data_IF_321018841367
#
_entry.id   IF_321018841367
#
_cell.length_a   1.000
_cell.length_b   1.000
_cell.length_c   1.000
_cell.angle_alpha   90.00
_cell.angle_beta   90.00
_cell.angle_gamma   90.00
#
_symmetry.space_group_name_H-M   'P 1'
#
loop_
_entity.id
_entity.type
_entity.pdbx_description
1 polymer ?
#
# COMPACT_ATOMS: atom_id res chain seq x y z
N UNK A 1 -7.59 45.55 9.83
CA UNK A 1 -6.94 43.74 9.79
C UNK A 1 -6.46 43.31 8.39
N UNK A 2 -5.67 42.65 8.29
CA UNK A 2 -5.08 42.20 6.97
C UNK A 2 -6.10 41.22 6.73
N UNK A 3 -6.02 40.86 5.34
CA UNK A 3 -7.64 39.75 4.97
C UNK A 3 -6.70 38.47 4.65
N UNK A 4 -7.07 37.27 4.41
CA UNK A 4 -6.85 35.90 4.49
C UNK A 4 -5.89 36.15 3.27
N UNK A 5 -4.80 35.30 3.55
CA UNK A 5 -3.27 35.12 2.42
C UNK A 5 -2.56 35.96 2.82
N UNK A 6 -2.70 37.63 3.88
CA UNK A 6 -1.53 38.32 4.50
C UNK A 6 -1.28 38.07 5.92
N UNK A 7 -0.23 38.24 6.39
CA UNK A 7 -0.03 38.58 7.71
C UNK A 7 0.16 40.31 7.77
N UNK A 8 0.08 40.45 9.12
CA UNK A 8 0.70 41.76 9.87
C UNK A 8 1.87 41.99 10.55
N UNK A 9 2.94 42.41 9.16
CA UNK A 9 3.91 42.43 9.51
C UNK A 9 4.55 43.44 11.06
N UNK A 10 4.72 42.71 12.03
CA UNK A 10 4.85 44.24 13.33
C UNK A 10 6.38 45.22 12.98
N UNK A 11 6.74 45.11 12.29
CA UNK A 11 8.24 45.94 12.08
C UNK A 11 8.18 47.26 10.97
N UNK A 12 6.78 46.80 9.66
CA UNK A 12 6.34 47.73 8.69
C UNK A 12 5.22 48.07 9.43
N UNK A 13 4.29 47.38 9.79
CA UNK A 13 2.96 47.57 10.56
C UNK A 13 2.27 47.45 8.99
N UNK A 14 2.87 46.73 7.73
CA UNK A 14 1.68 46.67 6.52
C UNK A 14 1.50 45.24 6.47
N UNK A 15 0.42 44.83 5.94
CA UNK A 15 0.24 43.26 5.47
C UNK A 15 0.68 42.97 4.43
N UNK A 16 1.62 41.78 4.34
CA UNK A 16 2.70 41.04 3.71
C UNK A 16 2.01 40.28 3.40
N UNK A 17 2.05 39.42 2.27
CA UNK A 17 1.37 38.52 1.57
C UNK A 17 2.14 37.28 2.15
N UNK A 18 1.12 36.22 2.67
CA UNK A 18 1.99 34.56 3.13
C UNK A 18 3.17 34.37 1.97
N UNK A 19 4.23 33.92 2.50
CA UNK A 19 5.15 33.38 1.56
C UNK A 19 4.83 32.19 0.93
N UNK A 20 5.57 31.49 -0.08
CA UNK A 20 5.58 30.52 -0.99
C UNK A 20 5.21 28.93 0.31
N UNK A 21 5.06 27.80 -0.09
CA UNK A 21 4.74 27.37 1.10
C UNK A 21 4.06 27.41 2.43
N UNK A 22 2.82 28.55 2.43
CA UNK A 22 2.52 29.11 3.73
C UNK A 22 0.95 29.92 3.45
N UNK A 23 -0.19 29.50 4.33
CA UNK A 23 -1.64 29.87 3.75
C UNK A 23 -1.99 30.65 5.13
N UNK A 24 -2.84 31.38 4.61
CA UNK A 24 -4.08 32.00 6.14
C UNK A 24 -5.17 31.79 5.77
N UNK A 25 -5.71 31.28 6.08
CA UNK A 25 -7.42 31.39 5.81
C UNK A 25 -8.40 32.46 6.54
N UNK A 26 -7.74 33.08 7.72
CA UNK A 26 -8.29 33.96 8.53
C UNK A 26 -7.98 35.12 8.32
N UNK A 27 -9.05 36.19 8.21
CA UNK A 27 -8.76 37.86 8.75
C UNK A 27 -7.84 37.80 10.00
N UNK A 28 -6.82 38.97 9.94
CA UNK A 28 -6.27 39.58 11.30
C UNK A 28 -5.14 38.75 11.45
N UNK A 29 -4.50 37.52 10.69
CA UNK A 29 -3.73 37.14 10.56
C UNK A 29 -2.20 37.89 11.20
N UNK A 30 -1.10 37.23 12.56
CA UNK A 30 -0.23 37.54 12.79
C UNK A 30 0.70 36.74 12.40
N UNK A 31 0.72 35.48 11.68
CA UNK A 31 1.85 35.01 11.00
C UNK A 31 0.74 33.61 9.88
N UNK A 32 1.31 32.98 8.59
CA UNK A 32 1.13 32.16 8.22
C UNK A 32 1.41 30.84 8.39
N UNK A 33 0.14 29.96 8.05
CA UNK A 33 0.86 28.68 8.76
C UNK A 33 1.19 28.17 7.32
N UNK A 34 2.48 26.94 7.79
CA UNK A 34 3.08 25.96 7.03
C UNK A 34 1.63 25.28 5.91
N UNK A 35 1.90 25.12 4.63
CA UNK A 35 1.32 23.87 3.87
C UNK A 35 1.37 22.37 4.79
N UNK A 36 -0.06 21.60 5.07
CA UNK A 36 0.11 20.57 5.93
C UNK A 36 1.25 19.61 4.72
N UNK A 37 1.33 18.88 5.74
CA UNK A 37 2.13 17.90 5.08
C UNK A 37 0.64 16.94 3.41
N UNK A 38 1.07 16.36 2.66
CA UNK A 38 0.44 16.25 0.94
C UNK A 38 -0.35 17.17 0.45
N UNK A 39 -0.11 18.73 0.58
CA UNK A 39 -0.30 20.02 0.36
C UNK A 39 1.25 20.84 -0.24
N UNK A 40 0.95 21.45 -1.12
CA UNK A 40 1.76 22.45 -1.61
C UNK A 40 1.30 23.75 -1.58
N UNK A 41 2.05 24.93 -2.17
CA UNK A 41 1.78 26.20 -2.14
C UNK A 41 3.05 26.98 -3.11
N UNK A 42 2.75 27.37 -4.61
CA UNK A 42 3.39 28.13 -5.11
C UNK A 42 3.27 29.53 -5.11
N UNK A 43 1.78 29.89 -4.73
CA UNK A 43 1.47 30.98 -4.78
C UNK A 43 1.54 32.06 -3.40
N UNK A 44 2.47 33.34 -3.82
CA UNK A 44 2.07 34.47 -2.98
C UNK A 44 0.60 34.43 -2.19
N UNK A 45 0.85 35.12 -0.97
CA UNK A 45 -0.97 35.41 -0.73
C UNK A 45 -1.77 34.48 -0.42
N UNK A 46 -1.14 33.28 -0.31
CA UNK A 46 -2.33 32.08 -0.60
C UNK A 46 -3.24 31.71 0.84
N UNK A 47 -4.86 31.58 0.62
CA UNK A 47 -5.68 30.98 1.41
C UNK A 47 -5.84 29.99 1.77
N UNK A 48 -5.33 29.34 0.94
CA UNK A 48 -5.78 27.46 1.22
C UNK A 48 -4.05 26.64 0.47
N UNK A 49 -3.99 25.53 0.48
CA UNK A 49 -2.77 24.76 -0.03
C UNK A 49 -3.39 23.96 -1.48
N UNK A 50 -2.47 23.41 -2.28
CA UNK A 50 -2.89 22.27 -3.20
C UNK A 50 -2.80 21.38 -2.67
N UNK A 51 -3.43 20.39 -2.98
CA UNK A 51 -3.23 18.98 -3.04
C UNK A 51 -2.15 18.34 -3.60
N UNK A 52 -1.44 17.35 -3.24
CA UNK A 52 -0.65 17.10 -4.25
C UNK A 52 -1.17 15.82 -5.16
N UNK A 53 -0.66 15.48 -6.48
CA UNK A 53 -1.61 15.05 -7.43
C UNK A 53 -1.41 13.05 -7.14
N UNK A 54 -2.74 12.53 -7.77
CA UNK A 54 -2.67 11.38 -7.24
C UNK A 54 -1.33 10.55 -7.68
N UNK A 55 -0.99 9.73 -6.42
CA UNK A 55 -0.04 9.18 -6.36
C UNK A 55 1.48 9.27 -6.06
N UNK A 56 1.47 10.87 -5.60
CA UNK A 56 2.12 11.58 -4.62
C UNK A 56 1.73 11.77 -3.32
N UNK A 57 2.61 12.24 -2.31
CA UNK A 57 2.49 12.59 -1.02
C UNK A 57 3.69 13.41 -0.63
N UNK A 58 3.21 14.53 -0.17
CA UNK A 58 4.23 15.79 0.30
C UNK A 58 4.51 15.12 1.42
N UNK A 59 5.80 14.68 2.04
CA UNK A 59 6.87 14.18 3.15
C UNK A 59 6.72 15.50 4.15
N UNK A 60 6.74 17.29 3.31
CA UNK A 60 7.21 18.47 4.26
C UNK A 60 6.24 18.49 4.25
N UNK A 61 6.42 19.73 5.68
CA UNK A 61 5.57 20.79 5.97
C UNK A 61 5.97 21.88 5.12
N UNK A 62 5.23 23.23 4.67
CA UNK A 62 5.70 23.81 3.93
C UNK A 62 6.19 23.73 2.37
N UNK A 63 5.42 22.73 1.88
CA UNK A 63 5.85 22.54 0.48
C UNK A 63 5.72 23.87 0.11
N UNK A 64 6.29 24.57 -0.99
CA UNK A 64 6.29 25.39 -2.04
C UNK A 64 6.24 25.11 -3.13
N UNK A 65 6.39 23.67 -3.65
CA UNK A 65 6.19 23.20 -5.47
C UNK A 65 5.63 21.83 -5.25
N UNK A 66 5.26 21.49 -6.15
CA UNK A 66 4.51 20.33 -6.80
C UNK A 66 5.60 19.33 -6.53
N UNK A 67 6.94 19.39 -6.92
CA UNK A 67 8.33 18.42 -7.47
C UNK A 67 8.64 18.13 -5.64
N UNK A 68 7.87 18.60 -4.43
CA UNK A 68 8.17 18.03 -3.36
C UNK A 68 6.92 16.98 -2.95
N UNK A 69 6.18 16.50 -3.73
CA UNK A 69 5.39 15.74 -3.67
C UNK A 69 5.84 14.56 -3.89
N UNK A 70 6.56 13.81 -3.40
CA UNK A 70 7.36 12.73 -4.08
C UNK A 70 6.35 11.93 -4.40
N UNK A 71 6.63 10.89 -5.37
CA UNK A 71 6.00 9.19 -5.25
C UNK A 71 6.12 8.44 -4.51
N UNK A 72 4.70 7.80 -3.96
CA UNK A 72 4.94 7.15 -2.75
C UNK A 72 5.28 5.70 -2.60
N UNK A 73 6.37 5.39 -1.50
CA UNK A 73 7.21 4.45 -2.10
C UNK A 73 6.27 3.07 -1.93
N UNK A 74 7.28 2.36 -2.57
CA UNK A 74 6.55 1.06 -3.30
C UNK A 74 5.55 0.42 -1.68
N UNK A 75 4.95 -0.69 -1.95
CA UNK A 75 4.15 -1.63 -0.90
C UNK A 75 5.20 -2.44 -0.24
N UNK A 76 6.03 -2.38 0.89
CA UNK A 76 6.24 -3.65 1.30
C UNK A 76 5.78 -5.38 0.70
N UNK A 77 6.79 -5.90 1.08
CA UNK A 77 6.15 -7.46 0.57
C UNK A 77 4.91 -7.78 1.51
N UNK A 78 4.57 -8.46 0.85
CA UNK A 78 2.87 -9.25 1.22
C UNK A 78 1.81 -8.14 1.19
N UNK A 79 1.68 -6.90 0.53
CA UNK A 79 1.13 -5.86 0.84
C UNK A 79 1.22 -5.57 -0.49
N UNK A 80 -0.21 -4.58 -1.03
CA UNK A 80 -0.33 -4.26 -2.11
C UNK A 80 -1.68 -3.10 -1.98
N UNK A 81 -1.13 -2.33 -3.42
CA UNK A 81 -2.25 -0.99 -3.44
C UNK A 81 -3.19 -0.95 -4.88
N UNK A 82 -4.56 -0.11 -4.45
CA UNK A 82 -5.13 -0.38 -5.79
C UNK A 82 -5.29 0.68 -6.41
N UNK A 83 -4.03 1.79 -5.71
CA UNK A 83 -3.78 2.95 -6.97
C UNK A 83 -2.61 2.95 -6.74
N UNK A 84 -1.49 3.13 -7.62
CA UNK A 84 -0.55 3.74 -7.90
C UNK A 84 0.15 4.83 -7.28
N UNK A 85 0.55 4.71 -6.05
CA UNK A 85 1.33 5.91 -4.93
C UNK A 85 -0.35 6.44 -3.99
N UNK A 86 -0.87 5.04 -3.84
CA UNK A 86 -1.95 5.14 -2.25
C UNK A 86 -0.68 5.55 -1.23
N UNK A 87 -1.19 5.87 -0.19
CA UNK A 87 -0.50 5.91 0.93
C UNK A 87 -0.79 5.23 2.01
N UNK A 88 -1.57 4.07 1.52
CA UNK A 88 -2.47 2.99 2.23
C UNK A 88 -1.87 1.60 1.64
N UNK A 89 -1.46 0.97 2.13
CA UNK A 89 -0.96 -0.77 1.82
C UNK A 89 -1.97 -1.67 2.38
N UNK A 90 -2.42 -2.07 1.02
CA UNK A 90 -3.42 -3.67 2.14
C UNK A 90 -3.12 -4.98 2.02
N UNK A 91 -3.02 -6.08 2.84
CA UNK A 91 -2.15 -6.92 3.39
C UNK A 91 -2.50 -7.84 2.25
N UNK A 92 -2.05 -8.66 1.33
CA UNK A 92 -2.53 -9.84 0.50
C UNK A 92 -3.07 -10.88 1.39
N UNK A 93 -4.67 -10.98 0.75
CA UNK A 93 -5.50 -11.82 1.54
C UNK A 93 -4.91 -13.30 1.50
N UNK A 94 -5.63 -14.01 2.05
CA UNK A 94 -5.14 -15.46 2.32
C UNK A 94 -5.11 -16.41 0.77
N UNK A 95 -4.65 -17.16 0.17
CA UNK A 95 -4.50 -17.95 -1.07
C UNK A 95 -3.48 -16.47 -1.72
N UNK A 96 -3.72 -15.50 -1.51
CA UNK A 96 -2.32 -14.86 -2.38
C UNK A 96 -0.94 -14.68 -2.04
N UNK A 97 0.11 -14.56 -2.32
CA UNK A 97 1.20 -13.86 -2.14
C UNK A 97 1.82 -12.67 -2.93
N UNK A 98 2.61 -11.91 -2.62
CA UNK A 98 3.55 -11.25 -2.93
C UNK A 98 4.96 -10.90 -2.03
N UNK A 99 5.87 -11.18 -3.15
CA UNK A 99 7.22 -11.14 -2.14
C UNK A 99 8.23 -9.59 -2.84
N UNK A 100 7.45 -8.71 -3.73
CA UNK A 100 8.05 -7.30 -3.81
C UNK A 100 8.34 -7.01 -5.25
N UNK A 101 8.48 -8.29 -5.94
CA UNK A 101 9.22 -8.62 -6.90
C UNK A 101 8.60 -8.17 -8.10
N UNK A 102 8.62 -7.20 -8.99
CA UNK A 102 7.79 -6.78 -9.96
C UNK A 102 7.53 -5.54 -9.79
N UNK A 103 6.51 -5.02 -11.07
CA UNK A 103 5.69 -3.71 -10.99
C UNK A 103 4.98 -3.76 -9.61
N UNK A 104 5.00 -2.31 -9.22
CA UNK A 104 3.74 -1.79 -7.89
C UNK A 104 2.79 -3.16 -8.25
N UNK A 105 2.15 -3.53 -7.54
CA UNK A 105 1.10 -4.45 -7.26
C UNK A 105 0.19 -4.11 -6.96
N UNK A 106 -1.36 -3.83 -8.38
CA UNK A 106 -2.50 -3.50 -7.88
C UNK A 106 -3.19 -4.60 -7.26
N UNK A 107 -3.28 -6.09 -7.52
CA UNK A 107 -3.10 -7.00 -6.36
C UNK A 107 -2.18 -7.84 -6.36
N UNK A 108 -2.49 -9.20 -4.92
CA UNK A 108 -1.78 -9.71 -4.75
C UNK A 108 -1.79 -10.77 -5.68
N UNK A 109 -0.77 -11.85 -6.30
CA UNK A 109 -1.14 -12.71 -7.31
C UNK A 109 -1.99 -13.57 -6.39
N UNK A 110 -2.42 -14.99 -6.90
CA UNK A 110 -3.07 -16.01 -6.74
C UNK A 110 -1.86 -17.10 -6.05
N UNK A 111 -1.70 -17.94 -5.42
CA UNK A 111 -0.48 -18.74 -5.23
C UNK A 111 -1.02 -19.78 -6.22
N UNK A 112 0.01 -20.67 -6.85
CA UNK A 112 -0.34 -21.29 -8.02
C UNK A 112 -0.42 -22.64 -7.87
N UNK A 113 -0.56 -23.88 -8.39
CA UNK A 113 -1.59 -25.11 -8.16
C UNK A 113 -0.04 -25.85 -7.63
N UNK A 114 -0.36 -26.67 -6.42
CA UNK A 114 0.28 -27.02 -5.77
C UNK A 114 0.71 -26.51 -4.70
N UNK A 115 1.10 -25.26 -4.02
CA UNK A 115 0.64 -24.07 -2.90
C UNK A 115 -0.33 -23.56 -2.69
N UNK A 116 -0.24 -22.86 -1.05
CA UNK A 116 -1.45 -22.50 -0.51
C UNK A 116 -0.73 -21.02 0.31
N UNK A 117 -1.37 -20.13 0.20
CA UNK A 117 -0.89 -19.56 1.64
C UNK A 117 -2.46 -19.02 2.27
N UNK A 118 -1.91 -19.43 3.77
CA UNK A 118 -2.85 -19.31 5.21
C UNK A 118 -2.95 -18.17 5.82
N UNK A 119 -1.69 -17.44 5.46
CA UNK A 119 -1.48 -15.84 6.37
C UNK A 119 -2.40 -14.92 5.22
N UNK A 120 -3.06 -13.37 6.46
CA UNK A 120 -3.31 -12.41 5.63
C UNK A 120 -1.59 -11.79 5.69
N UNK A 121 -1.14 -11.09 4.35
CA UNK A 121 0.25 -10.37 4.54
C UNK A 121 1.34 -11.63 4.16
N UNK A 122 0.42 -12.84 3.36
CA UNK A 122 1.95 -13.85 3.11
C UNK A 122 3.16 -13.13 1.77
N UNK A 123 4.00 -13.12 1.93
CA UNK A 123 5.17 -12.76 0.64
C UNK A 123 5.35 -13.84 0.21
N UNK A 124 5.30 -15.65 0.50
CA UNK A 124 5.16 -16.74 -0.39
C UNK A 124 4.22 -17.89 -0.42
N UNK A 125 4.19 -18.38 -1.30
CA UNK A 125 3.29 -19.16 -1.10
C UNK A 125 4.04 -20.35 -1.14
N UNK A 126 3.46 -21.31 0.53
CA UNK A 126 3.96 -22.80 0.92
C UNK A 126 3.28 -23.46 0.27
N UNK A 127 4.59 -24.79 -0.31
CA UNK A 127 3.94 -26.11 -0.89
C UNK A 127 3.16 -26.62 0.10
N UNK A 128 2.06 -27.41 -0.92
CA UNK A 128 0.99 -28.60 -0.41
C UNK A 128 2.22 -28.99 0.59
N UNK A 129 2.16 -29.54 1.98
CA UNK A 129 2.59 -31.06 2.65
C UNK A 129 1.93 -32.25 2.09
N UNK A 130 2.67 -33.37 2.31
CA UNK A 130 2.42 -34.55 1.93
C UNK A 130 0.84 -34.99 2.39
N UNK A 131 0.05 -35.48 2.10
CA UNK A 131 -1.25 -36.17 2.40
C UNK A 131 -2.76 -35.17 2.05
N UNK A 132 -2.36 -34.13 1.43
CA UNK A 132 -2.65 -32.69 1.04
C UNK A 132 -2.30 -32.30 -0.78
N UNK A 133 -2.84 -31.58 -1.00
CA UNK A 133 -3.22 -31.13 -2.56
C UNK A 133 -3.87 -30.03 -2.94
N UNK A 134 -3.35 -29.12 -3.74
CA UNK A 134 -3.77 -28.07 -4.41
C UNK A 134 -4.06 -28.00 -6.23
N UNK A 135 -5.21 -28.11 -5.87
CA UNK A 135 -5.24 -28.91 -7.43
C UNK A 135 -6.45 -27.35 -8.29
N UNK A 136 -6.36 -26.39 -7.50
CA UNK A 136 -6.59 -24.72 -7.83
C UNK A 136 -5.90 -24.16 -7.95
N UNK A 137 -5.59 -22.83 -8.09
CA UNK A 137 -5.12 -21.59 -7.77
C UNK A 137 -5.41 -21.38 -6.59
N UNK A 138 -4.91 -20.35 -6.05
CA UNK A 138 -5.52 -19.35 -5.15
C UNK A 138 -6.17 -19.92 -3.63
N UNK A 139 -5.85 -21.25 -3.36
CA UNK A 139 -5.61 -22.02 -1.99
C UNK A 139 -5.20 -21.39 -0.68
N UNK A 140 -5.84 -21.49 0.06
CA UNK A 140 -5.79 -20.56 1.28
C UNK A 140 -5.20 -21.36 2.45
N UNK A 141 -5.58 -22.84 1.93
CA UNK A 141 -5.77 -24.08 2.83
C UNK A 141 -5.37 -25.13 2.02
N UNK A 142 -4.43 -26.48 2.05
CA UNK A 142 -4.05 -27.21 1.20
C UNK A 142 -5.81 -28.01 1.43
N UNK A 143 -5.77 -29.14 0.31
CA UNK A 143 -6.82 -29.48 0.44
C UNK A 143 -6.53 -31.40 0.89
N UNK A 144 -7.26 -31.79 1.45
CA UNK A 144 -6.59 -33.32 1.89
C UNK A 144 -7.09 -34.30 0.47
N UNK A 145 -6.07 -34.69 0.52
CA UNK A 145 -6.35 -36.62 -0.36
C UNK A 145 -7.66 -37.04 -0.01
N UNK A 146 -8.20 -37.35 -0.96
CA UNK A 146 -9.57 -38.15 -0.74
C UNK A 146 -9.04 -39.92 -0.29
N UNK A 147 -10.11 -40.54 0.58
CA UNK A 147 -9.72 -41.32 1.64
C UNK A 147 -9.35 -42.38 0.68
N UNK A 148 -8.34 -42.73 1.88
CA UNK A 148 -7.45 -44.45 1.62
C UNK A 148 -6.38 -43.75 0.50
N UNK A 149 -5.95 -42.59 0.09
CA UNK A 149 -5.04 -41.82 -1.06
C UNK A 149 -4.30 -40.82 -0.39
N UNK A 150 -2.83 -40.72 -0.29
CA UNK A 150 -2.22 -39.68 0.20
C UNK A 150 -0.81 -39.36 -1.31
N UNK A 151 -0.59 -37.72 -1.22
CA UNK A 151 0.82 -37.76 -2.14
C UNK A 151 1.84 -37.75 -1.02
N UNK A 152 2.64 -38.28 -1.53
CA UNK A 152 4.02 -38.29 -0.96
C UNK A 152 4.77 -37.30 -0.71
N UNK A 153 4.88 -36.73 -1.78
CA UNK A 153 5.86 -35.39 -2.05
C UNK A 153 5.04 -34.53 -1.69
N UNK A 154 6.21 -33.34 -1.66
CA UNK A 154 5.19 -31.72 -1.02
C UNK A 154 4.90 -31.19 -2.37
N UNK A 155 3.86 -29.99 -2.73
CA UNK A 155 3.41 -29.53 -3.58
C UNK A 155 2.84 -30.25 -4.49
N UNK A 156 2.07 -31.14 -3.84
CA UNK A 156 1.18 -31.68 -4.89
C UNK A 156 0.25 -30.72 -5.63
N UNK A 157 -0.61 -31.11 -6.75
CA UNK A 157 -1.34 -30.19 -7.43
C UNK A 157 -2.01 -31.15 -8.12
N UNK A 158 -2.24 -32.87 -8.55
CA UNK A 158 -3.25 -33.18 -9.41
C UNK A 158 -3.47 -34.06 -8.47
N UNK A 159 -5.03 -34.59 -8.63
CA UNK A 159 -5.77 -36.02 -8.21
C UNK A 159 -4.40 -37.09 -8.12
N UNK A 160 -3.91 -37.12 -9.48
CA UNK A 160 -3.21 -38.30 -9.10
C UNK A 160 -1.76 -38.35 -8.87
N UNK A 161 -1.45 -37.09 -8.25
CA UNK A 161 -0.33 -37.60 -6.96
C UNK A 161 -0.91 -38.04 -6.11
N UNK A 162 -2.16 -38.34 -5.63
CA UNK A 162 -2.36 -38.68 -4.36
C UNK A 162 -2.72 -40.32 -4.60
N UNK A 163 -1.97 -41.33 -4.23
CA UNK A 163 -1.49 -42.99 -4.59
C UNK A 163 -2.07 -43.19 -3.38
N UNK A 164 -2.80 -44.38 -3.80
CA UNK A 164 -3.48 -45.22 -2.86
C UNK A 164 -2.01 -45.88 -1.56
N UNK A 165 -2.79 -45.44 -0.47
CA UNK A 165 -1.77 -46.07 0.93
C UNK A 165 -1.13 -47.24 0.77
N UNK A 166 -0.58 -47.96 0.88
CA UNK A 166 0.10 -49.47 1.12
C UNK A 166 -1.09 -49.89 2.22
N UNK A 167 -1.60 -51.55 2.21
CA UNK A 167 -2.32 -51.72 2.70
C UNK A 167 -2.20 -51.98 4.57
N UNK A 168 -2.53 -51.51 5.36
CA UNK A 168 -1.90 -51.56 6.45
C UNK A 168 -1.28 -50.39 7.12
N UNK A 169 -1.58 -49.62 6.44
CA UNK A 169 -0.79 -47.81 7.28
C UNK A 169 -2.29 -47.16 7.65
N UNK A 170 -2.46 -46.93 8.86
CA UNK A 170 -4.00 -46.30 9.27
C UNK A 170 -3.36 -44.70 10.01
#
# INVERSE_FOLDING_TARGET
ACQAGTFINLTSLACQPCPRGHFSSIDGARSCAPCPRGTWQSALGATTCNGCPAGTAGHLSGAHHVMLCEACPPCPPGTFTRQHGAASCTACPPGTAWDGSGQLSTSCPACPHGTFASRTGSTVCDACPPGTLAEVPGLSTCQVCPAGTASAAWGAWRRSSCQACPAGTF
#
